data_IF_296185162728
#
_entry.id   IF_296185162728
#
_cell.length_a   1.000
_cell.length_b   1.000
_cell.length_c   1.000
_cell.angle_alpha   90.00
_cell.angle_beta   90.00
_cell.angle_gamma   90.00
#
_symmetry.space_group_name_H-M   'P 1'
#
loop_
_entity.id
_entity.type
_entity.pdbx_description
1 polymer ?
#
# COMPACT_ATOMS: atom_id res chain seq x y z
N UNK A 1 41.54 -20.56 -0.40
CA UNK A 1 40.58 -19.30 0.01
C UNK A 1 39.24 -19.20 -1.29
N UNK A 2 38.17 -20.03 -1.28
CA UNK A 2 37.05 -19.42 -2.42
C UNK A 2 36.55 -18.15 -2.15
N UNK A 3 36.21 -17.60 -3.10
CA UNK A 3 35.48 -16.28 -2.99
C UNK A 3 34.07 -17.16 -2.27
N UNK A 4 33.44 -16.21 -1.62
CA UNK A 4 32.36 -16.00 -1.39
C UNK A 4 31.04 -14.95 -1.99
N UNK A 5 30.54 -15.56 -3.64
CA UNK A 5 29.63 -14.53 -3.92
C UNK A 5 28.46 -13.89 -2.70
N UNK A 6 28.15 -12.63 -3.52
CA UNK A 6 26.99 -11.87 -2.83
C UNK A 6 25.90 -12.69 -3.00
N UNK A 7 25.44 -13.41 -1.87
CA UNK A 7 24.23 -14.08 -1.66
C UNK A 7 23.57 -12.87 -1.33
N UNK A 8 22.81 -12.25 -1.49
CA UNK A 8 21.31 -11.59 -1.69
C UNK A 8 20.30 -12.53 -0.99
N UNK A 9 19.99 -12.73 0.28
CA UNK A 9 19.11 -13.33 0.66
C UNK A 9 18.04 -13.23 -0.30
N UNK A 10 17.35 -14.03 -1.21
CA UNK A 10 15.83 -13.79 -1.56
C UNK A 10 15.75 -14.22 -3.37
N UNK A 11 16.32 -14.88 -3.98
CA UNK A 11 15.92 -15.42 -4.85
C UNK A 11 16.25 -16.88 -4.98
N UNK A 12 15.23 -17.80 -5.69
CA UNK A 12 15.54 -19.32 -6.00
C UNK A 12 16.56 -19.06 -6.92
N UNK A 13 17.76 -20.10 -7.88
CA UNK A 13 18.30 -20.26 -8.44
C UNK A 13 17.23 -20.57 -10.06
N UNK A 14 18.05 -19.89 -10.74
CA UNK A 14 17.37 -19.47 -12.04
C UNK A 14 16.32 -21.11 -12.94
N UNK A 15 16.96 -22.25 -12.52
CA UNK A 15 16.46 -23.76 -12.82
C UNK A 15 15.64 -23.92 -12.16
N UNK A 16 15.01 -23.49 -10.59
CA UNK A 16 14.03 -23.74 -9.98
C UNK A 16 12.92 -23.71 -10.34
N UNK A 17 12.84 -22.27 -11.17
CA UNK A 17 11.71 -21.95 -11.73
C UNK A 17 10.92 -22.62 -12.86
N UNK A 18 11.38 -23.23 -13.33
CA UNK A 18 11.50 -24.16 -14.38
C UNK A 18 11.20 -23.17 -15.88
N UNK A 19 10.47 -23.82 -17.19
CA UNK A 19 10.98 -23.28 -18.29
C UNK A 19 9.84 -22.01 -18.39
N UNK A 20 8.75 -22.09 -17.59
CA UNK A 20 7.20 -21.16 -17.56
C UNK A 20 7.03 -20.29 -17.05
N UNK A 21 8.43 -19.11 -16.74
CA UNK A 21 8.18 -18.50 -15.63
C UNK A 21 7.38 -17.33 -15.77
N UNK A 22 6.40 -16.72 -17.39
CA UNK A 22 5.25 -16.19 -17.40
C UNK A 22 4.37 -16.88 -16.32
N UNK A 23 4.23 -17.77 -15.59
CA UNK A 23 3.45 -18.05 -14.87
C UNK A 23 3.32 -18.02 -14.00
N UNK A 24 4.75 -18.31 -13.49
CA UNK A 24 5.39 -17.63 -11.64
C UNK A 24 5.21 -15.73 -11.72
N UNK A 25 5.54 -15.19 -12.74
CA UNK A 25 5.44 -13.89 -12.64
C UNK A 25 4.47 -13.12 -12.19
N UNK A 26 3.30 -13.94 -13.14
CA UNK A 26 1.68 -13.45 -12.64
C UNK A 26 1.00 -13.70 -11.32
N UNK A 27 1.95 -15.29 -10.45
CA UNK A 27 1.69 -15.75 -9.58
C UNK A 27 1.80 -15.16 -8.49
N UNK A 28 3.21 -14.58 -8.36
CA UNK A 28 3.99 -14.55 -7.12
C UNK A 28 3.53 -13.20 -6.17
N UNK A 29 3.31 -12.31 -7.32
CA UNK A 29 2.35 -11.09 -6.33
C UNK A 29 1.01 -12.17 -5.61
N UNK A 30 0.37 -12.82 -6.07
CA UNK A 30 -0.30 -13.09 -5.37
C UNK A 30 -0.29 -13.94 -3.75
N UNK A 31 0.89 -14.67 -3.78
CA UNK A 31 1.12 -15.56 -3.12
C UNK A 31 1.47 -15.40 -1.29
N UNK A 32 2.11 -13.88 -1.05
CA UNK A 32 2.26 -12.97 -0.29
C UNK A 32 0.71 -12.04 0.25
N UNK A 33 0.23 -11.73 -0.88
CA UNK A 33 -1.27 -11.04 -1.02
C UNK A 33 -2.16 -11.77 -0.53
N UNK A 34 -2.48 -12.73 -0.65
CA UNK A 34 -3.23 -13.90 -0.12
C UNK A 34 -3.87 -13.80 1.32
N UNK A 35 -2.68 -14.16 1.94
CA UNK A 35 -3.19 -14.25 3.56
C UNK A 35 -4.24 -13.47 4.14
N UNK A 36 -4.11 -11.88 3.24
CA UNK A 36 -4.48 -10.29 3.64
C UNK A 36 -5.91 -10.94 3.67
N UNK A 37 -6.95 -11.36 2.81
CA UNK A 37 -8.26 -11.76 3.01
C UNK A 37 -8.95 -12.96 3.28
N UNK A 38 -7.92 -13.47 3.46
CA UNK A 38 -7.93 -14.89 4.51
C UNK A 38 -8.35 -14.25 5.93
N UNK A 39 -7.44 -13.34 6.06
CA UNK A 39 -7.48 -12.82 7.74
C UNK A 39 -8.56 -12.08 8.10
N UNK A 40 -8.89 -11.01 6.77
CA UNK A 40 -9.78 -10.37 6.91
C UNK A 40 -11.31 -10.72 7.64
N UNK A 41 -11.55 -12.02 6.08
CA UNK A 41 -13.13 -12.52 5.90
C UNK A 41 -13.30 -12.99 7.40
N UNK A 42 -12.46 -13.95 7.84
CA UNK A 42 -11.92 -14.78 9.09
C UNK A 42 -12.22 -13.92 10.63
N UNK A 43 -12.07 -12.76 10.33
CA UNK A 43 -12.34 -12.15 11.39
C UNK A 43 -11.05 -11.59 12.23
N UNK A 44 -9.73 -12.34 12.16
CA UNK A 44 -8.99 -12.11 12.89
C UNK A 44 -8.61 -10.79 13.09
N UNK A 45 -8.18 -9.73 12.31
CA UNK A 45 -8.04 -8.12 12.48
C UNK A 45 -9.02 -7.56 13.89
N UNK A 46 -10.46 -8.42 13.65
CA UNK A 46 -11.37 -8.06 14.58
C UNK A 46 -10.78 -8.57 15.88
N UNK A 47 -10.99 -9.89 15.83
CA UNK A 47 -10.55 -10.50 17.14
C UNK A 47 -8.69 -10.20 18.03
N UNK A 48 -8.01 -9.71 17.41
CA UNK A 48 -6.48 -9.41 17.47
C UNK A 48 -6.53 -7.36 17.22
N UNK A 49 -6.79 -7.01 17.92
CA UNK A 49 -6.97 -5.08 17.65
C UNK A 49 -5.53 -4.56 16.95
N UNK A 50 -4.49 -4.92 17.93
CA UNK A 50 -3.52 -5.00 18.03
C UNK A 50 -2.76 -5.56 17.37
N UNK A 51 -3.00 -6.24 16.34
CA UNK A 51 -2.11 -7.23 15.71
C UNK A 51 -1.86 -5.92 13.83
N UNK A 52 -0.82 -5.89 13.31
CA UNK A 52 -0.22 -4.96 12.27
C UNK A 52 0.14 -6.25 11.70
N UNK A 53 -0.27 -6.26 10.16
CA UNK A 53 -0.38 -7.10 8.87
C UNK A 53 0.65 -6.37 7.87
N UNK A 54 1.42 -7.11 7.06
CA UNK A 54 1.99 -6.48 6.03
C UNK A 54 2.47 -7.22 4.98
N UNK A 55 2.18 -7.03 3.58
CA UNK A 55 2.33 -7.69 2.18
C UNK A 55 3.35 -6.72 1.72
N UNK A 56 4.69 -7.39 1.64
CA UNK A 56 5.73 -7.25 0.92
C UNK A 56 5.87 -7.18 -0.26
N UNK A 57 6.62 -6.86 -1.06
CA UNK A 57 7.53 -6.99 -2.59
C UNK A 57 6.32 -7.42 -3.29
N UNK A 58 5.46 -7.08 -3.64
CA UNK A 58 4.23 -7.02 -3.89
C UNK A 58 3.24 -6.30 -4.52
N UNK A 59 3.78 -5.19 -4.69
CA UNK A 59 3.22 -3.75 -5.16
C UNK A 59 1.94 -3.44 -4.24
N UNK A 60 0.86 -2.48 -4.45
CA UNK A 60 0.02 -2.40 -4.37
C UNK A 60 -0.84 -2.11 -4.97
N UNK A 61 -0.79 -2.02 -6.37
CA UNK A 61 -1.85 -1.95 -7.51
C UNK A 61 -3.20 -2.53 -7.34
N UNK A 62 -3.02 -4.09 -7.04
CA UNK A 62 -3.91 -4.96 -6.71
C UNK A 62 -5.20 -4.37 -5.42
N UNK A 63 -4.41 -3.45 -4.64
CA UNK A 63 -5.68 -3.48 -3.60
C UNK A 63 -7.09 -2.56 -3.52
N UNK A 64 -6.78 -1.70 -4.49
CA UNK A 64 -8.17 -0.80 -4.66
C UNK A 64 -9.44 -1.80 -5.15
N UNK A 65 -8.74 -2.78 -6.29
CA UNK A 65 -10.08 -3.89 -6.81
C UNK A 65 -10.52 -4.71 -5.87
N UNK A 66 -9.42 -5.12 -5.09
CA UNK A 66 -9.89 -6.19 -3.94
C UNK A 66 -10.91 -5.55 -2.54
N UNK A 67 -10.39 -3.89 -2.34
CA UNK A 67 -10.67 -3.62 -1.88
C UNK A 67 -12.48 -2.77 -1.84
N UNK A 68 -12.60 -2.73 -3.27
CA UNK A 68 -13.67 -2.39 -3.60
C UNK A 68 -15.15 -3.61 -3.63
N UNK A 69 -14.20 -4.87 -4.34
CA UNK A 69 -14.79 -6.11 -4.34
C UNK A 69 -15.16 -6.75 -2.51
N UNK A 70 -14.40 -6.11 -1.80
CA UNK A 70 -15.02 -6.77 -0.35
C UNK A 70 -15.52 -5.70 0.24
N UNK A 71 -15.37 -4.63 0.29
CA UNK A 71 -16.87 -3.67 0.87
C UNK A 71 -17.99 -3.27 -0.09
N UNK A 72 -18.39 -3.65 -1.10
CA UNK A 72 -19.12 -4.43 -2.12
C UNK A 72 -19.87 -5.32 -0.99
N UNK A 73 -19.19 -6.40 -0.99
CA UNK A 73 -20.18 -7.47 -0.46
C UNK A 73 -20.41 -7.10 0.93
N UNK A 74 -19.51 -7.07 1.82
CA UNK A 74 -20.12 -6.45 3.04
C UNK A 74 -21.13 -5.75 3.26
N UNK A 75 -20.86 -4.16 2.79
CA UNK A 75 -22.03 -3.34 2.22
C UNK A 75 -23.56 -3.67 1.65
N UNK A 76 -23.15 -4.20 0.47
CA UNK A 76 -24.97 -4.55 -0.30
C UNK A 76 -25.02 -6.09 0.70
N UNK A 77 -24.52 -6.97 1.63
CA UNK A 77 -24.68 -8.20 2.43
C UNK A 77 -25.28 -7.40 3.72
N UNK A 78 -25.17 -6.43 4.06
CA UNK A 78 -25.78 -5.48 5.41
C UNK A 78 -26.84 -5.27 5.10
N UNK A 79 -27.56 -4.77 3.95
CA UNK A 79 -28.89 -4.78 3.65
C UNK A 79 -29.86 -6.52 3.83
N UNK A 80 -29.47 -7.37 4.50
CA UNK A 80 -30.22 -8.28 4.74
C UNK A 80 -29.32 -9.53 5.40
N UNK A 81 -29.81 -8.26 7.34
CA UNK A 81 -29.05 -8.49 8.52
C UNK A 81 -29.62 -10.26 9.03
N UNK A 82 -29.94 -10.89 8.05
CA UNK A 82 -30.52 -12.26 8.75
C UNK A 82 -29.29 -13.03 7.72
N UNK A 83 -29.06 -12.58 7.09
CA UNK A 83 -28.35 -13.83 6.15
C UNK A 83 -26.66 -13.52 5.80
N UNK A 84 -25.99 -12.27 6.60
CA UNK A 84 -25.15 -12.17 6.31
C UNK A 84 -24.10 -13.13 6.12
N UNK A 85 -22.98 -13.14 5.60
CA UNK A 85 -22.23 -14.43 5.86
C UNK A 85 -20.94 -14.05 6.23
N UNK A 86 -20.80 -12.60 6.79
CA UNK A 86 -19.75 -11.68 7.21
C UNK A 86 -20.28 -11.95 8.67
N UNK A 87 -20.64 -12.30 9.38
CA UNK A 87 -20.78 -12.49 11.07
C UNK A 87 -19.84 -12.40 11.76
N UNK A 88 -18.69 -12.54 11.43
CA UNK A 88 -16.98 -12.37 12.23
C UNK A 88 -16.68 -11.22 11.90
N UNK A 89 -17.60 -9.92 11.45
CA UNK A 89 -17.06 -8.57 11.23
C UNK A 89 -17.49 -7.79 11.70
N UNK A 90 -17.45 -6.92 12.39
CA UNK A 90 -18.33 -5.60 13.10
C UNK A 90 -17.81 -4.40 12.40
N UNK A 91 -17.16 -4.56 10.93
CA UNK A 91 -16.58 -3.30 9.95
C UNK A 91 -16.28 -3.95 8.86
N UNK A 92 -16.44 -2.64 7.93
CA UNK A 92 -16.39 -3.03 6.63
C UNK A 92 -14.51 -3.51 6.52
N UNK A 93 -14.67 -4.12 5.55
CA UNK A 93 -13.35 -4.54 5.21
C UNK A 93 -12.12 -3.07 4.58
N UNK A 94 -12.47 -2.13 4.43
CA UNK A 94 -11.69 -1.10 4.75
C UNK A 94 -11.07 -0.17 5.98
N UNK A 95 -11.96 -0.47 6.90
CA UNK A 95 -11.54 0.49 8.23
C UNK A 95 -10.56 -0.83 9.05
N UNK A 96 -10.76 -1.95 8.44
CA UNK A 96 -9.94 -2.78 9.15
C UNK A 96 -8.76 -2.79 8.34
N UNK A 97 -8.13 -2.39 7.20
CA UNK A 97 -6.97 -1.92 6.75
C UNK A 97 -6.43 -1.00 6.66
N UNK A 98 -7.32 0.38 7.07
CA UNK A 98 -7.12 1.56 7.67
C UNK A 98 -6.40 1.01 9.25
N UNK A 99 -6.76 0.62 9.77
CA UNK A 99 -6.28 0.05 11.12
C UNK A 99 -5.03 -0.78 11.48
N UNK A 100 -4.98 -1.49 10.47
CA UNK A 100 -3.85 -2.90 10.65
C UNK A 100 -2.83 -3.20 9.80
N UNK A 101 -3.25 -2.65 8.04
CA UNK A 101 -2.69 -2.73 7.31
C UNK A 101 -1.91 -2.33 6.99
N UNK A 102 -0.56 -2.23 6.21
CA UNK A 102 0.10 -1.61 5.34
C UNK A 102 1.09 -2.23 4.55
N UNK A 103 1.09 -1.80 3.20
CA UNK A 103 1.41 -2.81 1.67
C UNK A 103 3.24 -1.76 2.00
N UNK A 104 4.45 -2.95 2.08
CA UNK A 104 5.28 -2.73 1.50
C UNK A 104 5.49 -2.33 0.13
N UNK A 105 5.58 -1.58 -0.26
CA UNK A 105 5.45 -0.88 -1.90
C UNK A 105 6.71 -0.96 -2.41
N UNK A 106 7.58 -1.80 -2.32
CA UNK A 106 8.81 -1.71 -3.06
C UNK A 106 8.66 -1.53 -4.70
N UNK A 107 9.60 -0.58 -4.73
CA UNK A 107 9.74 0.03 -6.44
C UNK A 107 8.54 0.73 -6.90
N UNK A 108 7.31 1.26 -6.13
CA UNK A 108 6.11 1.90 -6.05
C UNK A 108 5.80 2.53 -7.72
N UNK A 109 5.22 2.42 -8.53
CA UNK A 109 5.21 2.95 -9.94
C UNK A 109 4.52 4.43 -9.28
N UNK A 110 3.83 5.34 -10.93
CA UNK A 110 3.14 6.07 -10.79
C UNK A 110 1.76 5.38 -10.94
N UNK A 111 1.14 4.32 -11.44
CA UNK A 111 -0.06 3.89 -11.43
C UNK A 111 -0.66 3.14 -9.83
N UNK A 112 0.34 3.66 -9.18
CA UNK A 112 0.17 3.03 -7.59
C UNK A 112 -0.16 4.41 -7.07
N UNK A 113 0.67 5.42 -7.08
CA UNK A 113 0.73 6.84 -6.43
C UNK A 113 -0.71 7.21 -7.01
N UNK A 114 -0.63 6.98 -8.60
CA UNK A 114 -2.65 7.77 -8.89
C UNK A 114 -3.56 7.15 -8.08
N UNK A 115 -3.61 5.99 -7.74
CA UNK A 115 -4.30 4.86 -6.46
C UNK A 115 -4.49 5.41 -4.76
N UNK A 116 -3.27 5.94 -4.54
CA UNK A 116 -2.98 6.28 -2.93
C UNK A 116 -4.41 6.37 -2.47
N UNK A 117 -5.25 7.31 -2.72
CA UNK A 117 -6.55 7.38 -1.73
C UNK A 117 -7.52 6.10 -1.76
N UNK A 118 -7.52 5.45 -3.16
CA UNK A 118 -8.64 4.06 -2.80
C UNK A 118 -7.60 3.61 -1.87
N UNK A 119 -6.36 3.36 -2.19
CA UNK A 119 -5.30 2.57 -1.18
C UNK A 119 -5.25 2.86 0.67
N UNK A 120 -5.45 4.32 0.44
CA UNK A 120 -5.42 4.54 1.68
C UNK A 120 -3.12 5.54 1.54
N UNK A 121 -3.52 6.48 1.91
CA UNK A 121 -1.64 7.19 1.80
C UNK A 121 -0.48 6.37 2.68
N UNK A 122 -1.60 6.33 3.95
CA UNK A 122 -0.90 5.75 5.14
C UNK A 122 -0.12 4.43 5.22
N UNK A 123 -0.98 3.38 4.38
CA UNK A 123 -0.90 2.15 4.19
C UNK A 123 0.18 1.84 2.86
N UNK A 124 0.41 2.91 2.33
CA UNK A 124 1.76 2.49 1.13
C UNK A 124 3.36 2.76 2.48
N UNK A 125 3.76 1.67 2.85
CA UNK A 125 5.11 2.30 2.83
C UNK A 125 6.24 1.70 1.77
N UNK A 126 6.59 3.17 1.17
CA UNK A 126 7.92 2.73 -0.16
C UNK A 126 9.01 2.01 0.88
N UNK A 127 9.35 1.28 -0.34
CA UNK A 127 10.55 0.14 -0.21
C UNK A 127 11.58 0.09 -1.02
N UNK A 128 13.09 0.04 -0.99
CA UNK A 128 13.91 0.18 -2.21
C UNK A 128 14.31 -1.05 -2.91
N UNK A 129 14.19 -1.97 -1.68
CA UNK A 129 14.48 -3.56 -2.09
C UNK A 129 15.66 -3.89 -2.25
N UNK A 130 16.58 -2.89 -1.42
CA UNK A 130 18.43 -3.18 -1.51
C UNK A 130 18.40 -4.47 -1.04
N UNK A 131 18.98 -5.43 -1.66
CA UNK A 131 19.72 -5.01 -2.85
C UNK A 131 19.15 -5.90 -4.11
N UNK A 132 18.30 -5.93 -4.05
CA UNK A 132 17.32 -6.78 -5.08
C UNK A 132 17.56 -5.99 -6.44
N UNK A 133 17.66 -6.92 -7.72
CA UNK A 133 17.62 -6.42 -8.89
C UNK A 133 16.53 -5.24 -9.48
N UNK A 134 15.00 -6.08 -8.91
CA UNK A 134 14.03 -5.06 -9.66
C UNK A 134 13.77 -3.80 -8.87
N UNK A 135 14.61 -3.93 -7.32
CA UNK A 135 14.99 -2.55 -6.75
C UNK A 135 15.04 -1.25 -7.27
N UNK A 136 15.30 -0.26 -6.53
CA UNK A 136 15.92 1.22 -7.04
C UNK A 136 17.12 1.36 -7.00
N UNK A 137 18.04 0.59 -6.34
CA UNK A 137 19.50 1.15 -6.04
C UNK A 137 19.98 0.30 -7.26
N UNK A 138 20.97 1.22 -7.51
CA UNK A 138 21.79 2.40 -6.82
C UNK A 138 20.83 3.41 -7.19
N UNK A 139 20.15 4.03 -8.26
CA UNK A 139 19.62 4.80 -8.83
C UNK A 139 18.19 5.22 -8.24
N UNK A 140 18.49 5.25 -6.88
CA UNK A 140 16.76 5.55 -6.01
C UNK A 140 16.34 6.67 -6.05
N UNK A 141 17.30 7.68 -6.13
CA UNK A 141 17.01 9.25 -5.87
C UNK A 141 16.23 9.65 -7.58
N UNK A 142 16.92 9.28 -8.32
CA UNK A 142 16.47 9.69 -9.57
C UNK A 142 15.02 8.27 -9.72
N UNK A 143 14.66 7.31 -9.26
CA UNK A 143 13.23 6.97 -9.17
C UNK A 143 12.50 7.27 -8.57
N UNK A 144 12.86 8.26 -7.56
CA UNK A 144 11.97 8.87 -6.54
C UNK A 144 11.23 10.05 -7.57
N UNK A 145 12.53 10.63 -7.87
CA UNK A 145 12.22 11.71 -8.91
C UNK A 145 11.29 11.80 -10.11
N UNK A 146 11.21 10.76 -10.31
CA UNK A 146 10.25 10.71 -11.60
C UNK A 146 9.27 9.97 -11.06
N UNK A 147 8.77 9.49 -9.52
CA UNK A 147 7.42 9.26 -9.24
C UNK A 147 6.56 9.96 -8.72
N UNK A 148 7.45 10.38 -7.29
CA UNK A 148 6.57 11.65 -6.82
C UNK A 148 6.99 13.38 -6.96
N UNK A 149 7.17 13.58 -8.51
CA UNK A 149 7.43 15.22 -8.32
C UNK A 149 6.05 15.89 -8.08
N UNK A 150 5.00 14.79 -8.95
CA UNK A 150 3.78 15.79 -8.23
C UNK A 150 2.98 15.43 -7.28
N UNK A 151 3.70 14.54 -6.17
CA UNK A 151 2.71 13.88 -5.48
C UNK A 151 2.98 15.56 -3.96
N UNK A 152 1.83 15.67 -3.42
CA UNK A 152 2.10 16.62 -2.11
C UNK A 152 3.11 16.48 -1.49
N UNK A 153 4.01 16.84 -0.85
CA UNK A 153 5.32 16.66 -0.17
C UNK A 153 4.44 16.26 1.08
N UNK A 154 3.43 16.67 2.03
CA UNK A 154 2.98 15.56 3.24
C UNK A 154 2.74 14.48 2.62
N UNK A 155 2.23 13.77 1.47
CA UNK A 155 1.62 12.59 1.29
C UNK A 155 3.51 11.67 0.97
N UNK A 156 3.92 12.34 0.22
CA UNK A 156 5.13 11.71 0.04
C UNK A 156 6.31 11.38 1.55
N UNK A 157 6.08 12.45 1.97
CA UNK A 157 6.29 12.04 3.85
C UNK A 157 6.02 10.95 4.77
N UNK A 158 4.48 10.94 4.16
CA UNK A 158 4.16 9.84 4.78
C UNK A 158 4.36 8.09 4.52
N UNK A 159 4.39 8.35 2.97
CA UNK A 159 4.24 7.00 2.28
C UNK A 159 6.20 6.97 2.51
N UNK A 160 6.82 7.82 2.24
CA UNK A 160 8.55 7.33 2.24
C UNK A 160 9.03 7.09 3.73
N UNK A 161 8.05 7.84 4.95
CA UNK A 161 8.89 7.60 6.22
C UNK A 161 8.33 7.23 7.48
N UNK A 162 7.38 8.06 7.34
CA UNK A 162 6.47 8.65 8.26
C UNK A 162 5.36 7.87 9.08
N UNK A 163 4.90 6.96 8.30
CA UNK A 163 4.00 5.88 8.23
C UNK A 163 4.29 4.60 8.64
N UNK A 164 5.64 4.28 7.82
CA UNK A 164 6.54 3.18 8.27
C UNK A 164 7.58 3.67 9.82
N UNK A 165 7.51 4.99 10.12
CA UNK A 165 8.09 5.18 11.43
C UNK A 165 6.60 4.37 13.05
N UNK A 166 5.87 4.96 12.36
CA UNK A 166 4.28 5.02 13.44
C UNK A 166 4.24 2.93 13.26
N UNK A 167 4.42 2.33 12.21
CA UNK A 167 3.75 1.13 12.01
C UNK A 167 5.10 0.41 12.97
N UNK A 168 6.58 0.80 13.03
CA UNK A 168 7.37 0.31 13.55
C UNK A 168 8.38 0.69 15.02
N UNK A 169 7.23 1.36 15.37
CA UNK A 169 7.06 2.48 16.85
C UNK A 169 8.90 3.34 16.82
N UNK A 170 8.91 3.49 15.76
CA UNK A 170 10.28 4.31 15.53
C UNK A 170 10.58 5.89 16.10
N UNK A 171 11.23 5.97 16.67
CA UNK A 171 11.52 7.54 17.46
C UNK A 171 12.02 8.56 16.36
N UNK A 172 11.33 9.57 15.59
CA UNK A 172 11.52 10.17 14.35
C UNK A 172 12.14 11.21 14.97
N UNK A 173 12.36 11.75 15.82
CA UNK A 173 13.20 12.39 16.73
C UNK A 173 14.60 12.18 16.66
N UNK A 174 15.12 11.12 17.14
CA UNK A 174 16.48 10.77 17.13
C UNK A 174 16.61 10.38 15.77
N UNK A 175 15.84 10.02 14.55
CA UNK A 175 16.16 10.03 13.34
C UNK A 175 16.41 11.19 12.61
N UNK A 176 15.97 12.47 13.09
CA UNK A 176 15.80 13.53 12.26
C UNK A 176 17.29 13.99 12.13
N UNK A 177 18.56 13.89 12.98
CA UNK A 177 19.81 14.60 12.56
C UNK A 177 20.17 12.95 10.78
N UNK A 178 19.96 12.00 11.17
CA UNK A 178 20.38 10.89 9.81
C UNK A 178 18.89 11.59 8.85
N UNK A 179 17.71 11.43 8.82
CA UNK A 179 16.99 12.06 8.05
C UNK A 179 17.33 13.31 7.19
N UNK A 180 18.03 14.28 7.89
CA UNK A 180 18.76 15.82 7.42
C UNK A 180 19.67 14.74 6.45
N UNK A 181 20.67 14.32 6.85
CA UNK A 181 21.82 14.11 6.24
C UNK A 181 21.28 13.47 5.10
N UNK A 182 20.67 12.20 4.97
CA UNK A 182 20.83 11.28 3.72
C UNK A 182 19.72 11.62 2.98
N UNK A 183 18.45 11.77 3.63
CA UNK A 183 17.19 11.65 2.59
C UNK A 183 16.60 12.52 1.50
N UNK A 184 15.87 12.30 1.11
CA UNK A 184 16.14 13.01 -0.34
C UNK A 184 14.82 14.38 0.53
N UNK A 185 15.16 15.93 -0.11
CA UNK A 185 14.71 16.78 0.03
C UNK A 185 13.14 16.99 -1.40
N UNK A 186 12.49 18.14 -0.76
CA UNK A 186 11.22 18.32 -1.78
C UNK A 186 11.45 18.30 -3.58
N UNK A 187 12.89 19.19 -3.17
CA UNK A 187 13.59 19.77 -4.30
C UNK A 187 14.91 18.97 -4.99
N UNK A 188 14.71 17.47 -4.37
CA UNK A 188 15.73 16.52 -4.98
C UNK A 188 14.78 15.51 -5.39
N UNK A 189 13.19 15.30 -5.06
CA UNK A 189 12.57 15.05 -5.81
C UNK A 189 11.70 15.55 -7.14
N UNK A 190 12.04 17.16 -7.36
CA UNK A 190 11.14 17.90 -8.79
C UNK A 190 10.37 18.22 -7.74
N UNK A 191 9.89 18.22 -6.55
CA UNK A 191 8.80 18.67 -6.52
C UNK A 191 8.23 20.43 -6.40
N UNK A 192 7.22 21.24 -7.36
CA UNK A 192 6.98 22.24 -7.35
C UNK A 192 6.83 23.09 -5.86
N UNK A 193 7.26 24.38 -5.62
CA UNK A 193 7.16 25.13 -4.37
C UNK A 193 5.73 25.49 -4.58
N UNK A 194 4.96 25.83 -5.08
CA UNK A 194 3.72 26.00 -5.09
C UNK A 194 3.16 24.62 -5.11
N UNK A 195 2.74 25.05 -3.25
CA UNK A 195 2.24 23.36 -2.50
C UNK A 195 0.83 23.79 -2.90
N UNK A 196 0.35 24.38 -3.17
CA UNK A 196 -1.31 24.98 -2.60
C UNK A 196 -2.02 24.54 -4.20
N UNK A 197 -1.22 24.57 -5.94
CA UNK A 197 -1.42 24.46 -6.76
C UNK A 197 -1.13 23.03 -6.52
N UNK A 198 -0.54 21.96 -6.24
CA UNK A 198 0.05 20.87 -6.06
C UNK A 198 -1.02 19.59 -5.39
N UNK A 199 -1.74 20.39 -3.98
CA UNK A 199 -2.49 20.02 -3.40
C UNK A 199 -3.75 19.93 -4.05
N UNK A 200 -4.29 21.32 -4.74
CA UNK A 200 -5.53 21.42 -5.54
C UNK A 200 -5.30 20.43 -6.69
N UNK A 201 -4.48 20.06 -7.70
CA UNK A 201 -4.85 19.05 -8.62
C UNK A 201 -5.18 17.83 -8.01
N UNK A 202 -4.77 17.55 -6.65
CA UNK A 202 -5.28 15.92 -6.20
C UNK A 202 -6.78 16.57 -5.19
N UNK A 203 -6.97 16.98 -5.32
CA UNK A 203 -8.21 17.67 -4.07
C UNK A 203 -9.41 16.88 -4.60
N UNK A 204 -10.06 16.16 -5.40
CA UNK A 204 -10.52 15.59 -6.19
C UNK A 204 -10.81 14.21 -6.23
N UNK A 205 -9.37 13.63 -6.13
CA UNK A 205 -9.13 12.23 -6.25
C UNK A 205 -8.83 12.02 -4.85
N UNK A 206 -8.44 12.87 -3.92
CA UNK A 206 -8.50 12.52 -2.40
C UNK A 206 -10.09 12.67 -1.86
N UNK A 207 -11.21 13.53 -2.28
CA UNK A 207 -12.61 13.47 -2.15
C UNK A 207 -12.96 12.19 -2.26
N UNK A 208 -12.89 11.48 -3.51
CA UNK A 208 -13.48 10.55 -4.45
C UNK A 208 -12.68 9.48 -4.35
N UNK A 209 -11.82 9.17 -3.30
CA UNK A 209 -10.72 7.89 -3.95
C UNK A 209 -11.33 6.60 -3.59
N UNK A 210 -11.96 6.68 -2.51
CA UNK A 210 -12.86 5.51 -2.04
C UNK A 210 -14.43 5.84 -2.33
N UNK A 211 -14.44 5.62 -3.74
CA UNK A 211 -15.56 6.32 -4.35
C UNK A 211 -17.16 5.43 -3.70
N UNK A 212 -16.67 4.05 -3.89
CA UNK A 212 -18.09 3.62 -3.30
C UNK A 212 -18.56 4.03 -1.87
N UNK A 213 -17.42 4.37 -0.95
CA UNK A 213 -18.05 5.05 0.32
C UNK A 213 -18.64 6.57 0.06
N UNK A 214 -19.02 6.97 -1.27
CA UNK A 214 -19.65 8.47 -1.43
C UNK A 214 -21.07 8.32 -1.53
N UNK A 215 -21.44 7.46 -1.63
CA UNK A 215 -23.33 6.77 -1.75
C UNK A 215 -23.41 6.65 -3.31
N UNK A 216 -22.60 6.57 -3.93
CA UNK A 216 -23.37 7.05 -5.20
C UNK A 216 -22.77 5.48 -6.30
N UNK A 217 -22.03 4.68 -5.46
CA UNK A 217 -21.95 2.83 -6.50
C UNK A 217 -22.98 1.84 -6.34
N UNK A 218 -24.01 2.00 -4.83
CA UNK A 218 -24.44 1.37 -4.24
C UNK A 218 -26.41 1.94 -4.41
N UNK A 219 -26.60 1.11 -4.64
CA UNK A 219 -28.44 1.32 -4.31
C UNK A 219 -28.84 1.70 -3.09
N UNK A 220 -28.87 3.05 -2.27
CA UNK A 220 -29.14 2.58 -1.18
C UNK A 220 -30.59 2.20 -0.92
N UNK A 221 -30.70 0.81 -0.82
CA UNK A 221 -32.06 -0.18 -0.15
C UNK A 221 -32.43 0.25 0.87
N UNK A 222 -33.80 1.32 1.10
CA UNK A 222 -34.43 1.25 2.45
C UNK A 222 -33.88 2.47 2.78
N UNK A 223 -33.57 3.60 2.79
CA UNK A 223 -33.66 4.67 3.26
C UNK A 223 -34.67 5.45 1.85
N UNK A 224 -35.24 6.23 2.44
CA UNK A 224 -36.35 7.19 1.68
C UNK A 224 -35.44 8.81 2.48
N UNK A 225 -35.46 9.68 1.60
CA UNK A 225 -34.57 10.78 2.30
C UNK A 225 -34.71 11.38 3.31
#
# INVERSE_FOLDING_TARGET
MRHAGPHALGAAPRHEYGDHLGIYVSEVTWWPARPLWFLLWSGVFERHPGLRFGVAESGCWWLPNLLWFMDRLYLGAHGGKKLSPFAELTRPPHAYLDRQVFICATNTKRRELAQRYEIGVDNILWGSDFPHPEGTWPDTRAWLSKTFHDIPVGETRRMLGLAAAEVFGFDVEKLAPLARRIGPTPADLGQSDDRAAVEASWARSREVGRHWLTGHDFPALGTTP
#
